data_IF_793922766876
#
_entry.id   IF_793922766876
#
_cell.length_a   1.000
_cell.length_b   1.000
_cell.length_c   1.000
_cell.angle_alpha   90.00
_cell.angle_beta   90.00
_cell.angle_gamma   90.00
#
_symmetry.space_group_name_H-M   'P 1'
#
loop_
_entity.id
_entity.type
_entity.pdbx_description
1 polymer ?
#
# COMPACT_ATOMS: atom_id res chain seq x y z
N UNK A 1 9.96 3.24 20.34
CA UNK A 1 8.58 2.94 20.46
C UNK A 1 7.86 2.22 19.12
N UNK A 2 6.90 2.94 18.19
CA UNK A 2 6.14 2.46 17.42
C UNK A 2 7.53 1.88 16.21
N UNK A 3 8.82 2.27 16.02
CA UNK A 3 8.86 1.71 14.91
C UNK A 3 9.64 0.35 15.50
N UNK A 4 9.90 -0.10 16.61
CA UNK A 4 10.24 -1.67 17.23
C UNK A 4 9.38 -1.98 17.36
N UNK A 5 8.09 -2.05 18.20
CA UNK A 5 7.33 -2.54 18.45
C UNK A 5 6.29 -2.98 16.64
N UNK A 6 6.06 -1.95 15.90
CA UNK A 6 5.39 -2.38 15.22
C UNK A 6 6.11 -2.53 13.67
N UNK A 7 7.38 -2.28 13.72
CA UNK A 7 8.29 -2.82 12.49
C UNK A 7 8.40 -2.02 11.26
N UNK A 8 7.80 -0.96 11.95
CA UNK A 8 7.45 0.52 10.90
C UNK A 8 8.74 1.02 10.12
N UNK A 9 8.87 1.12 8.91
CA UNK A 9 9.86 1.67 8.34
C UNK A 9 10.45 3.31 8.30
N UNK A 10 11.14 4.32 8.68
CA UNK A 10 10.88 5.64 8.56
C UNK A 10 10.44 6.31 8.03
N UNK A 11 10.33 5.88 7.00
CA UNK A 11 9.73 6.50 5.78
C UNK A 11 8.36 6.05 5.97
N UNK A 12 7.40 5.04 6.40
CA UNK A 12 6.56 5.36 7.02
C UNK A 12 5.88 5.88 7.90
N UNK A 13 6.89 6.18 8.75
CA UNK A 13 6.23 6.81 10.22
C UNK A 13 6.39 8.38 9.55
N UNK A 14 7.71 8.54 8.94
CA UNK A 14 7.05 10.20 8.17
C UNK A 14 6.23 10.31 7.45
N UNK A 15 5.41 9.31 6.61
CA UNK A 15 4.11 9.69 6.41
C UNK A 15 3.10 9.84 7.26
N UNK A 16 3.27 8.67 8.02
CA UNK A 16 2.19 8.87 9.48
C UNK A 16 1.81 10.41 9.64
N UNK A 17 3.24 10.98 10.16
CA UNK A 17 2.79 12.73 10.29
C UNK A 17 2.44 13.64 10.05
N UNK A 18 2.02 13.12 8.27
CA UNK A 18 1.35 14.07 7.73
C UNK A 18 -0.26 14.06 7.32
N UNK A 19 -0.23 12.78 7.71
CA UNK A 19 -1.84 12.59 7.77
C UNK A 19 -2.24 13.00 9.27
N UNK A 20 -3.73 13.91 8.91
CA UNK A 20 -4.61 14.41 10.26
C UNK A 20 -4.55 13.34 11.22
N UNK A 21 -5.24 12.05 11.27
CA UNK A 21 -5.27 11.38 12.25
C UNK A 21 -4.35 10.10 12.18
N UNK A 22 -3.04 9.98 11.08
CA UNK A 22 -2.41 9.27 10.98
C UNK A 22 -1.54 8.48 12.86
N UNK A 23 -1.52 9.49 13.12
CA UNK A 23 -1.16 9.09 14.74
C UNK A 23 -1.51 9.45 15.46
N UNK A 24 -2.51 8.80 16.50
CA UNK A 24 -3.60 9.62 17.26
C UNK A 24 -3.21 9.22 19.09
N UNK A 25 -3.52 9.67 19.73
CA UNK A 25 -3.55 9.25 21.24
C UNK A 25 -5.17 9.56 21.81
N UNK A 26 -5.81 8.69 22.35
CA UNK A 26 -7.27 8.58 22.54
C UNK A 26 -8.41 9.28 21.79
N UNK A 27 -8.25 9.06 20.40
CA UNK A 27 -8.55 9.31 19.49
C UNK A 27 -7.96 10.92 18.87
N UNK A 28 -7.54 11.33 19.24
CA UNK A 28 -6.98 13.30 18.80
C UNK A 28 -5.51 12.77 18.45
N UNK A 29 -4.99 13.35 17.47
CA UNK A 29 -3.86 13.89 16.95
C UNK A 29 -2.84 14.15 17.91
N UNK A 30 -1.59 13.74 17.50
CA UNK A 30 -0.55 14.02 18.24
C UNK A 30 0.72 13.88 17.65
N UNK A 31 1.71 14.65 18.19
CA UNK A 31 3.11 14.59 17.96
C UNK A 31 3.83 14.01 17.99
N UNK A 32 4.68 13.09 17.74
CA UNK A 32 5.89 11.96 17.45
C UNK A 32 6.68 12.34 19.19
N UNK A 33 6.58 13.17 19.35
CA UNK A 33 7.67 13.67 20.70
C UNK A 33 6.26 13.74 22.07
N UNK A 34 5.09 13.26 21.75
CA UNK A 34 4.24 13.12 22.53
C UNK A 34 4.63 11.75 23.81
N UNK A 35 4.44 12.14 25.08
CA UNK A 35 4.86 11.18 25.79
C UNK A 35 3.92 10.17 26.55
N UNK A 36 3.69 9.06 26.38
CA UNK A 36 2.15 8.17 26.41
C UNK A 36 2.42 7.92 27.92
N UNK A 37 1.15 8.25 28.67
CA UNK A 37 0.81 7.26 29.97
C UNK A 37 0.23 6.22 30.26
N UNK A 38 0.05 5.86 31.40
CA UNK A 38 -0.57 4.30 31.56
C UNK A 38 -1.90 4.86 31.25
N UNK A 39 -2.56 3.94 30.54
CA UNK A 39 -3.63 3.81 29.99
C UNK A 39 -4.22 4.59 28.42
N UNK A 40 -2.82 4.94 28.08
CA UNK A 40 -3.31 6.18 26.88
C UNK A 40 -3.72 4.95 25.81
N UNK A 41 -4.64 4.62 25.01
CA UNK A 41 -4.60 4.28 23.44
C UNK A 41 -4.52 4.84 22.64
N UNK A 42 -2.72 4.22 21.81
CA UNK A 42 -2.49 4.77 20.85
C UNK A 42 -2.73 4.15 19.26
N UNK A 43 -3.44 4.66 18.53
CA UNK A 43 -3.90 4.36 17.16
C UNK A 43 -3.26 4.81 16.22
N UNK A 44 -2.90 4.01 14.87
CA UNK A 44 -2.33 4.44 14.05
C UNK A 44 -2.76 3.73 12.53
N UNK A 45 -2.91 4.94 11.44
CA UNK A 45 -3.78 4.54 10.71
C UNK A 45 -2.73 3.91 9.85
N UNK A 46 -3.32 2.51 9.05
CA UNK A 46 -2.23 1.69 8.52
C UNK A 46 -2.96 1.60 6.51
N UNK A 47 -4.26 2.14 6.59
CA UNK A 47 -5.00 2.08 5.32
C UNK A 47 -4.26 3.26 4.64
N UNK A 48 -4.15 3.42 3.69
CA UNK A 48 -3.92 4.72 2.51
C UNK A 48 -4.77 5.74 2.24
N UNK A 49 -4.64 6.94 2.31
CA UNK A 49 -5.82 7.79 2.41
C UNK A 49 -6.30 7.68 0.60
N UNK A 50 -7.60 7.63 0.33
CA UNK A 50 -8.61 7.55 -0.78
C UNK A 50 -7.87 8.91 -1.49
N UNK A 51 -7.91 9.69 -0.96
CA UNK A 51 -7.67 11.13 -1.50
C UNK A 51 -6.06 11.02 -2.64
N UNK A 52 -6.66 11.17 -3.58
CA UNK A 52 -5.76 11.17 -5.04
C UNK A 52 -5.50 9.66 -5.52
N UNK A 53 -6.15 8.94 -5.12
CA UNK A 53 -6.19 7.31 -5.40
C UNK A 53 -6.70 7.24 -7.13
N UNK A 54 -5.54 7.02 -8.38
CA UNK A 54 -6.18 6.77 -9.41
C UNK A 54 -7.26 5.80 -9.55
N UNK A 55 -7.92 5.82 -10.69
CA UNK A 55 -9.33 5.51 -11.05
C UNK A 55 -9.26 3.70 -11.23
N UNK A 56 -7.83 3.67 -11.82
CA UNK A 56 -7.51 2.08 -12.64
C UNK A 56 -8.15 1.58 -13.78
N UNK A 57 -7.58 0.91 -14.21
CA UNK A 57 -8.22 0.27 -15.41
C UNK A 57 -8.57 -1.40 -15.69
N UNK A 58 -9.17 -1.46 -15.59
CA UNK A 58 -9.88 -3.03 -15.25
C UNK A 58 -9.33 -3.99 -16.25
N UNK A 59 -8.60 -4.80 -15.94
CA UNK A 59 -7.77 -5.60 -16.92
C UNK A 59 -7.99 -7.38 -16.37
N UNK A 60 -7.73 -8.11 -16.75
CA UNK A 60 -7.74 -9.61 -16.26
C UNK A 60 -6.47 -9.98 -15.18
N UNK A 61 -6.69 -10.18 -14.00
CA UNK A 61 -5.96 -10.30 -13.29
C UNK A 61 -5.77 -11.63 -12.58
N UNK A 62 -4.80 -12.87 -12.72
CA UNK A 62 -4.51 -13.75 -12.66
C UNK A 62 -4.10 -14.36 -10.76
N UNK A 63 -5.08 -14.15 -10.28
CA UNK A 63 -4.91 -14.05 -8.99
C UNK A 63 -4.64 -15.76 -8.06
N UNK A 64 -3.29 -15.80 -7.83
CA UNK A 64 -3.02 -17.28 -6.83
C UNK A 64 -3.19 -17.06 -5.29
N UNK A 65 -3.37 -16.12 -4.82
CA UNK A 65 -3.72 -15.90 -3.55
C UNK A 65 -4.17 -14.53 -2.97
N UNK A 66 -4.40 -14.51 -1.57
CA UNK A 66 -5.71 -13.18 -1.39
C UNK A 66 -5.78 -13.15 -0.37
N UNK A 67 -5.62 -12.57 0.95
CA UNK A 67 -5.86 -12.30 2.42
C UNK A 67 -6.29 -10.44 2.72
N UNK A 68 -6.62 -10.58 3.79
CA UNK A 68 -6.14 -8.97 4.37
C UNK A 68 -5.21 -8.09 3.87
N UNK A 69 -3.56 -8.52 3.73
CA UNK A 69 -2.93 -7.75 3.53
C UNK A 69 -2.26 -7.62 2.35
N UNK A 70 -2.40 -8.86 1.65
CA UNK A 70 -1.21 -8.95 0.43
C UNK A 70 -2.32 -9.82 -0.69
N UNK A 71 -2.08 -9.71 -2.03
CA UNK A 71 -2.38 -10.29 -2.87
C UNK A 71 -0.97 -10.45 -3.74
N UNK A 72 -1.39 -11.90 -4.38
CA UNK A 72 0.05 -12.92 -5.17
C UNK A 72 -0.94 -13.12 -6.68
N UNK A 73 -0.51 -12.46 -7.13
CA UNK A 73 -0.93 -12.51 -8.81
C UNK A 73 -0.05 -13.52 -9.84
N UNK A 74 -0.54 -14.36 -10.64
CA UNK A 74 0.81 -14.42 -11.78
C UNK A 74 0.45 -13.55 -13.00
N UNK A 75 1.61 -12.83 -12.84
CA UNK A 75 1.77 -11.58 -14.30
C UNK A 75 1.63 -12.02 -15.54
N UNK A 76 1.18 -11.89 -16.38
CA UNK A 76 1.39 -12.30 -17.68
C UNK A 76 2.31 -11.59 -18.71
N UNK A 77 2.84 -12.11 -19.56
CA UNK A 77 3.62 -11.57 -20.47
C UNK A 77 2.87 -10.26 -21.22
N UNK A 78 3.58 -9.40 -21.33
CA UNK A 78 3.16 -8.05 -22.23
C UNK A 78 2.27 -6.59 -21.27
N UNK A 79 1.91 -7.44 -19.67
CA UNK A 79 1.35 -6.37 -19.24
C UNK A 79 2.61 -5.81 -18.39
N UNK A 80 3.27 -4.50 -18.35
CA UNK A 80 3.95 -3.61 -17.29
C UNK A 80 3.44 -3.90 -15.86
N UNK A 81 4.51 -3.38 -15.14
CA UNK A 81 4.14 -3.21 -13.41
C UNK A 81 3.46 -2.13 -13.21
N UNK A 82 4.13 -1.36 -13.38
CA UNK A 82 3.67 0.37 -13.41
C UNK A 82 3.91 1.12 -14.86
N UNK A 83 2.68 2.28 -14.90
CA UNK A 83 2.85 3.23 -15.74
C UNK A 83 3.77 3.74 -16.44
N UNK A 84 4.17 4.06 -17.67
CA UNK A 84 5.64 4.63 -18.07
C UNK A 84 5.07 6.00 -18.80
N UNK A 85 5.46 7.24 -18.76
CA UNK A 85 5.32 8.22 -19.00
C UNK A 85 5.86 8.14 -20.96
N UNK A 86 6.22 7.36 -21.44
CA UNK A 86 6.24 7.03 -22.83
C UNK A 86 5.31 6.24 -23.76
N UNK A 87 4.27 5.02 -22.31
CA UNK A 87 3.15 4.50 -22.81
C UNK A 87 2.06 4.73 -21.64
N UNK A 88 1.77 5.59 -21.43
CA UNK A 88 0.06 6.02 -20.84
C UNK A 88 -0.95 5.44 -21.00
N UNK A 89 -1.05 4.68 -22.37
CA UNK A 89 -2.43 3.87 -22.64
C UNK A 89 -2.26 2.48 -22.14
N UNK A 90 -0.85 1.76 -22.00
CA UNK A 90 -0.53 0.28 -21.80
C UNK A 90 -1.53 0.01 -20.54
N UNK A 91 -1.76 -1.15 -20.29
CA UNK A 91 -2.58 -1.75 -19.41
C UNK A 91 -1.36 -2.33 -18.29
N UNK A 92 -1.43 -1.44 -16.96
CA UNK A 92 -0.58 -2.58 -15.62
C UNK A 92 -0.81 -2.77 -14.80
N UNK A 93 -0.22 -3.77 -14.16
CA UNK A 93 -0.48 -4.85 -12.98
C UNK A 93 -1.27 -3.87 -12.08
N UNK A 94 -0.31 -2.51 -11.61
CA UNK A 94 -0.99 -1.37 -10.68
C UNK A 94 -2.41 -0.78 -11.03
N UNK A 95 -2.35 -0.70 -12.78
CA UNK A 95 -4.41 0.45 -12.98
C UNK A 95 -4.83 -0.98 -12.72
N UNK A 96 -4.85 -2.01 -13.20
CA UNK A 96 -5.71 -3.14 -13.18
C UNK A 96 -6.30 -3.63 -11.24
N UNK A 97 -4.96 -3.71 -10.29
CA UNK A 97 -5.37 -3.61 -8.90
C UNK A 97 -5.96 -2.82 -8.81
N UNK A 98 -5.54 -1.37 -8.93
CA UNK A 98 -6.71 -0.01 -8.47
C UNK A 98 -7.78 -0.26 -8.84
N UNK A 99 -8.29 -1.11 -10.06
CA UNK A 99 -9.89 -1.13 -10.45
C UNK A 99 -10.02 -2.82 -9.37
N UNK A 100 -9.38 -3.45 -8.96
CA UNK A 100 -9.75 -4.96 -8.92
C UNK A 100 -10.22 -4.17 -6.97
N UNK A 101 -8.99 -3.52 -6.09
CA UNK A 101 -8.97 -3.46 -4.68
C UNK A 101 -10.03 -2.41 -4.06
N UNK A 102 -10.65 -2.73 -3.12
CA UNK A 102 -11.59 -1.68 -2.44
C UNK A 102 -10.75 -0.58 -2.29
N UNK A 103 -11.59 0.86 -2.34
CA UNK A 103 -10.74 2.43 -2.23
C UNK A 103 -10.15 2.63 -1.31
N UNK A 104 -10.12 2.60 -0.26
CA UNK A 104 -9.58 2.27 0.82
C UNK A 104 -8.09 1.15 1.31
N UNK A 105 -7.90 0.53 -0.10
CA UNK A 105 -6.41 -0.25 -0.05
C UNK A 105 -5.98 0.44 -1.64
N UNK A 106 -4.38 0.46 -1.65
CA UNK A 106 -3.71 0.71 -2.42
C UNK A 106 -2.58 -0.48 -2.84
N UNK A 107 -2.42 -0.70 -3.72
CA UNK A 107 -1.78 -1.43 -5.09
C UNK A 107 -0.17 -1.36 -4.52
N UNK A 108 0.51 -1.64 -3.47
CA UNK A 108 1.99 -2.09 -3.33
C UNK A 108 2.70 -2.99 -4.14
N UNK A 109 3.24 -3.09 -4.78
CA UNK A 109 3.96 -3.89 -5.25
C UNK A 109 5.56 -3.71 -4.78
N UNK A 110 5.52 -4.89 -3.84
CA UNK A 110 7.21 -5.83 -3.51
C UNK A 110 8.11 -5.80 -4.05
N UNK A 111 7.82 -6.20 -5.24
CA UNK A 111 8.63 -7.00 -6.51
C UNK A 111 8.41 -6.33 -7.82
N UNK A 112 9.32 -6.55 -8.68
CA UNK A 112 8.81 -5.95 -10.05
C UNK A 112 9.30 -7.15 -10.85
N UNK A 113 8.51 -7.61 -12.17
CA UNK A 113 8.99 -8.00 -13.04
C UNK A 113 8.95 -7.10 -14.38
N UNK A 114 10.07 -7.79 -14.89
CA UNK A 114 9.95 -7.09 -16.52
C UNK A 114 8.58 -7.04 -16.94
N UNK A 115 8.15 -6.11 -18.54
CA UNK A 115 7.16 -6.06 -19.18
C UNK A 115 6.73 -8.16 -20.20
N UNK A 116 8.13 -8.67 -20.46
CA UNK A 116 8.19 -9.78 -20.95
C UNK A 116 8.19 -10.89 -20.17
N UNK A 117 8.43 -10.81 -18.50
CA UNK A 117 8.15 -11.76 -17.86
C UNK A 117 7.23 -12.32 -17.58
N UNK A 118 6.75 -13.63 -17.00
CA UNK A 118 5.82 -14.05 -16.27
C UNK A 118 6.08 -14.35 -15.36
N UNK A 119 5.39 -14.47 -13.98
CA UNK A 119 5.17 -15.19 -13.12
C UNK A 119 4.59 -14.87 -11.68
N UNK A 120 5.00 -15.29 -10.27
CA UNK A 120 4.36 -14.62 -9.25
C UNK A 120 5.15 -13.72 -8.71
N UNK A 121 4.00 -12.69 -8.52
CA UNK A 121 4.23 -11.36 -7.62
C UNK A 121 3.34 -11.16 -6.92
N UNK A 122 4.10 -10.62 -5.39
CA UNK A 122 3.56 -10.60 -4.56
C UNK A 122 3.45 -8.50 -4.85
N UNK A 123 1.67 -8.19 -4.01
CA UNK A 123 1.32 -6.55 -3.87
C UNK A 123 0.79 -6.54 -2.69
N UNK A 124 1.28 -5.73 -1.64
CA UNK A 124 0.85 -5.36 -0.56
C UNK A 124 -0.57 -4.52 -0.61
N UNK A 125 -1.35 -4.73 0.12
CA UNK A 125 -2.70 -3.75 -0.09
C UNK A 125 -2.62 -2.61 0.61
N UNK A 126 -1.32 -1.94 0.96
CA UNK A 126 -1.28 -0.80 1.84
C UNK A 126 -0.16 -0.68 2.48
N UNK A 127 0.77 1.09 2.32
CA UNK A 127 1.93 0.76 2.63
C UNK A 127 2.52 0.49 3.66
N UNK A 128 1.95 0.28 4.62
CA UNK A 128 2.34 -0.27 5.93
C UNK A 128 3.38 -1.89 5.49
N UNK A 129 2.10 -2.63 5.00
CA UNK A 129 2.71 -3.97 4.91
C UNK A 129 3.46 -4.05 3.80
N UNK A 130 3.77 -2.80 2.96
CA UNK A 130 4.49 -3.01 2.09
C UNK A 130 6.20 -2.33 2.98
N UNK A 131 5.81 -1.53 3.75
CA UNK A 131 7.06 -1.20 4.19
C UNK A 131 7.75 -2.24 5.32
N UNK A 132 7.09 -4.02 5.90
CA UNK A 132 7.23 -4.92 6.56
C UNK A 132 8.05 -6.08 5.10
#
# INVERSE_FOLDING_TARGET
MITHELMASDTYLRRLKTLPLGISVNGAHVRSTYRLALGDVLSIQLSDPEEGRPKGKAAKLDILYEDEWLVIINKSAGMAVHSSTNEPNMDTVEDALYAYLPRDERPHPVSRLDRGTTGAMTVAKCGYMHAL
#
